data_IF_683343023396
#
_entry.id   IF_683343023396
#
_cell.length_a   1.000
_cell.length_b   1.000
_cell.length_c   1.000
_cell.angle_alpha   90.00
_cell.angle_beta   90.00
_cell.angle_gamma   90.00
#
_symmetry.space_group_name_H-M   'P 1'
#
loop_
_entity.id
_entity.type
_entity.pdbx_description
1 polymer ?
#
# COMPACT_ATOMS: atom_id res chain seq x y z
N UNK A 1 -27.94 -24.74 -1.98
CA UNK A 1 -27.63 -23.86 -3.31
C UNK A 1 -28.66 -23.35 -4.57
N UNK A 2 -28.17 -22.12 -4.55
CA UNK A 2 -29.02 -21.36 -5.45
C UNK A 2 -28.66 -20.59 -6.71
N UNK A 3 -29.44 -21.00 -7.94
CA UNK A 3 -28.95 -20.05 -8.87
C UNK A 3 -29.80 -19.42 -9.46
N UNK A 4 -29.18 -18.15 -9.95
CA UNK A 4 -29.98 -16.91 -11.19
C UNK A 4 -29.25 -16.56 -12.22
N UNK A 5 -29.97 -17.26 -13.30
CA UNK A 5 -29.25 -16.89 -14.57
C UNK A 5 -29.32 -15.04 -14.87
N UNK A 6 -30.27 -14.53 -14.48
CA UNK A 6 -30.31 -13.35 -14.75
C UNK A 6 -31.01 -12.31 -13.88
N UNK A 7 -30.54 -11.28 -13.34
CA UNK A 7 -31.14 -10.34 -11.90
C UNK A 7 -31.28 -9.49 -12.76
N UNK A 8 -32.62 -9.19 -12.54
CA UNK A 8 -33.50 -7.44 -13.05
C UNK A 8 -33.66 -6.84 -11.72
N UNK A 9 -33.99 -7.49 -11.25
CA UNK A 9 -34.62 -6.59 -9.65
C UNK A 9 -34.70 -7.96 -8.48
N UNK A 10 -34.88 -7.67 -7.59
CA UNK A 10 -35.25 -8.78 -6.35
C UNK A 10 -33.90 -9.23 -5.81
N UNK A 11 -33.48 -10.12 -4.76
CA UNK A 11 -32.59 -10.18 -3.61
C UNK A 11 -32.58 -12.25 -4.12
N UNK A 12 -31.11 -12.14 -3.77
CA UNK A 12 -30.74 -13.78 -3.22
C UNK A 12 -30.08 -13.38 -1.97
N UNK A 13 -30.54 -14.37 -0.79
CA UNK A 13 -29.72 -13.93 0.32
C UNK A 13 -28.99 -15.30 0.73
N UNK A 14 -27.72 -15.43 1.22
CA UNK A 14 -26.92 -16.49 1.43
C UNK A 14 -26.44 -16.39 3.17
N UNK A 15 -26.91 -17.54 3.59
CA UNK A 15 -26.45 -17.86 5.02
C UNK A 15 -25.32 -19.01 4.88
N UNK A 16 -24.61 -19.15 6.45
CA UNK A 16 -23.64 -20.34 6.45
C UNK A 16 -24.27 -21.36 5.60
N UNK A 17 -22.71 -21.86 5.21
CA UNK A 17 -22.65 -23.12 4.45
C UNK A 17 -23.63 -22.89 2.75
N UNK A 18 -24.39 -21.35 3.13
CA UNK A 18 -25.13 -21.98 1.74
C UNK A 18 -23.91 -21.05 0.51
N UNK A 19 -24.38 -21.47 -0.90
CA UNK A 19 -23.85 -21.33 -2.04
C UNK A 19 -24.53 -20.94 -2.95
N UNK A 20 -24.63 -19.55 -3.74
CA UNK A 20 -25.24 -19.12 -4.35
C UNK A 20 -24.88 -17.93 -5.81
N UNK A 21 -25.33 -18.46 -6.74
CA UNK A 21 -24.54 -17.80 -8.43
C UNK A 21 -25.65 -16.94 -9.02
N UNK A 22 -25.06 -15.62 -9.13
CA UNK A 22 -26.01 -15.18 -10.22
C UNK A 22 -24.97 -15.05 -11.53
N UNK A 23 -25.66 -15.11 -12.74
CA UNK A 23 -24.53 -15.41 -13.90
C UNK A 23 -24.26 -13.94 -14.42
N UNK A 24 -26.09 -13.23 -14.70
CA UNK A 24 -26.02 -11.55 -14.85
C UNK A 24 -26.71 -10.77 -14.05
N UNK A 25 -26.14 -9.90 -13.13
CA UNK A 25 -27.14 -8.92 -12.40
C UNK A 25 -26.70 -7.67 -13.63
N UNK A 26 -28.25 -6.88 -14.33
CA UNK A 26 -28.45 -5.92 -15.36
C UNK A 26 -28.80 -4.94 -14.48
N UNK A 27 -29.52 -4.80 -13.16
CA UNK A 27 -30.65 -3.80 -12.57
C UNK A 27 -30.18 -2.95 -10.65
N UNK A 28 -30.23 -1.88 -11.18
CA UNK A 28 -29.80 -1.02 -9.95
C UNK A 28 -30.51 -1.36 -8.88
N UNK A 29 -31.92 -2.19 -8.81
CA UNK A 29 -32.59 -3.18 -7.86
C UNK A 29 -32.21 -4.26 -7.76
N UNK A 30 -31.19 -4.99 -8.15
CA UNK A 30 -30.92 -6.61 -7.96
C UNK A 30 -29.92 -6.32 -6.87
N UNK A 31 -29.67 -7.47 -5.96
CA UNK A 31 -28.77 -7.27 -5.30
C UNK A 31 -28.45 -9.37 -4.48
N UNK A 32 -27.18 -9.27 -4.18
CA UNK A 32 -26.26 -10.78 -3.50
C UNK A 32 -26.48 -10.58 -2.26
N UNK A 33 -27.02 -11.02 -0.54
CA UNK A 33 -26.52 -10.97 0.19
C UNK A 33 -25.66 -11.73 0.58
N UNK A 34 -24.88 -11.90 1.40
CA UNK A 34 -24.27 -13.12 2.01
C UNK A 34 -23.57 -12.93 3.33
N UNK A 35 -23.85 -13.44 4.11
CA UNK A 35 -23.96 -13.81 5.51
C UNK A 35 -23.55 -15.07 5.98
N UNK A 36 -22.14 -14.84 5.90
CA UNK A 36 -21.61 -16.57 6.43
C UNK A 36 -21.28 -17.46 5.42
N UNK A 37 -22.10 -17.52 4.05
CA UNK A 37 -22.04 -18.06 3.02
C UNK A 37 -20.88 -17.57 1.77
N UNK A 38 -20.76 -18.59 0.78
CA UNK A 38 -20.26 -18.30 -0.53
C UNK A 38 -21.19 -17.79 -1.63
N UNK A 39 -21.28 -16.63 -2.26
CA UNK A 39 -21.68 -15.60 -3.06
C UNK A 39 -20.45 -15.71 -4.72
N UNK A 40 -21.81 -15.92 -5.63
CA UNK A 40 -20.97 -15.09 -7.36
C UNK A 40 -21.62 -14.69 -8.06
N UNK A 41 -21.11 -13.68 -8.54
CA UNK A 41 -21.89 -13.10 -9.31
C UNK A 41 -20.85 -12.97 -10.62
N UNK A 42 -21.13 -13.18 -11.82
CA UNK A 42 -20.43 -13.87 -13.14
C UNK A 42 -20.16 -12.15 -13.87
N UNK A 43 -21.20 -11.68 -14.07
CA UNK A 43 -20.80 -10.29 -14.50
C UNK A 43 -21.76 -9.55 -13.77
N UNK A 44 -21.74 -8.11 -13.26
CA UNK A 44 -22.06 -7.19 -12.44
C UNK A 44 -21.74 -5.70 -13.39
N UNK A 45 -23.58 -5.93 -13.85
CA UNK A 45 -23.67 -4.60 -14.87
C UNK A 45 -24.00 -3.22 -13.68
N UNK A 46 -24.83 -3.35 -12.84
CA UNK A 46 -25.31 -2.37 -12.11
C UNK A 46 -25.70 -3.69 -10.79
N UNK A 47 -26.64 -2.96 -9.59
CA UNK A 47 -26.85 -3.61 -8.67
C UNK A 47 -25.76 -3.71 -7.72
N UNK A 48 -26.09 -4.69 -6.59
CA UNK A 48 -24.86 -4.89 -5.52
C UNK A 48 -24.66 -6.40 -4.76
N UNK A 49 -23.46 -6.27 -4.43
CA UNK A 49 -22.95 -7.27 -3.92
C UNK A 49 -22.71 -7.14 -2.12
N UNK A 50 -23.37 -7.82 -0.84
CA UNK A 50 -23.00 -7.14 0.26
C UNK A 50 -22.66 -8.35 0.86
N UNK A 51 -21.43 -8.34 1.48
CA UNK A 51 -20.81 -9.19 1.63
C UNK A 51 -20.16 -9.39 3.27
N UNK A 52 -20.98 -10.16 4.06
CA UNK A 52 -21.14 -9.99 5.33
C UNK A 52 -20.55 -11.59 6.29
N UNK A 53 -19.25 -11.32 6.52
CA UNK A 53 -18.68 -12.53 7.29
C UNK A 53 -18.45 -13.56 6.77
N UNK A 54 -19.23 -13.78 4.80
CA UNK A 54 -19.34 -14.61 3.95
C UNK A 54 -17.54 -14.28 3.13
N UNK A 55 -18.02 -14.95 1.89
CA UNK A 55 -17.55 -14.76 0.44
C UNK A 55 -17.71 -14.19 -0.88
N UNK A 56 -17.88 -13.31 -1.39
CA UNK A 56 -18.21 -13.18 -2.32
C UNK A 56 -17.57 -12.73 -3.61
N UNK A 57 -17.49 -12.94 -4.40
CA UNK A 57 -16.75 -12.86 -5.73
C UNK A 57 -17.66 -11.99 -6.88
N UNK A 58 -17.03 -11.58 -7.72
CA UNK A 58 -17.71 -10.85 -9.03
C UNK A 58 -16.50 -11.16 -10.11
N UNK A 59 -17.14 -12.06 -10.90
CA UNK A 59 -15.74 -12.10 -12.20
C UNK A 59 -15.67 -11.06 -12.99
N UNK A 60 -16.75 -10.46 -13.37
CA UNK A 60 -16.62 -9.14 -14.32
C UNK A 60 -17.53 -7.87 -13.74
N UNK A 61 -17.03 -6.99 -13.40
CA UNK A 61 -17.60 -5.87 -13.04
C UNK A 61 -17.74 -4.74 -13.75
N UNK A 62 -18.96 -4.39 -14.62
CA UNK A 62 -19.26 -3.06 -15.87
C UNK A 62 -19.52 -1.96 -14.78
N UNK A 63 -20.13 -2.19 -14.00
CA UNK A 63 -20.81 -0.94 -13.20
C UNK A 63 -21.59 -1.79 -11.54
N UNK A 64 -22.42 -1.07 -10.99
CA UNK A 64 -22.84 -1.49 -9.63
C UNK A 64 -21.74 -1.70 -8.62
N UNK A 65 -21.56 -2.18 -7.55
CA UNK A 65 -20.83 -2.34 -6.00
C UNK A 65 -21.05 -3.26 -5.98
N UNK A 66 -19.45 -3.79 -4.95
CA UNK A 66 -19.25 -4.97 -3.62
C UNK A 66 -18.99 -4.29 -2.63
N UNK A 67 -20.18 -4.39 -1.63
CA UNK A 67 -20.13 -4.08 -0.13
C UNK A 67 -18.87 -4.94 0.73
N UNK A 68 -18.05 -4.90 1.39
CA UNK A 68 -17.64 -6.45 2.34
C UNK A 68 -17.24 -5.12 3.48
N UNK A 69 -17.68 -5.89 4.59
CA UNK A 69 -17.53 -5.55 5.91
C UNK A 69 -17.13 -6.86 7.07
N UNK A 70 -17.46 -6.62 8.19
CA UNK A 70 -17.98 -7.44 9.45
C UNK A 70 -17.27 -8.97 9.06
N UNK A 71 -15.69 -8.71 9.03
CA UNK A 71 -15.09 -10.08 8.44
C UNK A 71 -14.89 -10.64 7.00
N UNK A 72 -15.81 -10.01 6.20
CA UNK A 72 -16.04 -10.97 5.09
C UNK A 72 -14.57 -10.82 3.87
N UNK A 73 -15.11 -11.21 2.92
CA UNK A 73 -13.83 -11.54 2.01
C UNK A 73 -14.38 -11.40 0.66
N UNK A 74 -14.06 -10.31 -0.10
CA UNK A 74 -14.34 -10.10 -1.68
C UNK A 74 -13.37 -10.01 -2.64
N UNK A 75 -13.75 -10.50 -3.63
CA UNK A 75 -12.88 -10.66 -5.03
C UNK A 75 -13.68 -9.99 -5.87
N UNK A 76 -13.10 -9.10 -6.70
CA UNK A 76 -13.35 -8.38 -8.40
C UNK A 76 -12.24 -8.77 -9.11
N UNK A 77 -12.59 -9.80 -10.30
CA UNK A 77 -11.10 -10.30 -10.67
C UNK A 77 -10.94 -9.59 -12.13
N UNK A 78 -12.09 -8.60 -12.56
CA UNK A 78 -11.90 -7.80 -13.53
C UNK A 78 -12.74 -6.65 -13.41
N UNK A 79 -12.19 -5.57 -12.98
CA UNK A 79 -13.33 -4.41 -12.56
C UNK A 79 -12.94 -3.16 -13.53
N UNK A 80 -14.14 -2.76 -14.91
CA UNK A 80 -14.03 -2.43 -16.20
C UNK A 80 -14.82 -0.90 -15.43
N UNK A 81 -15.34 -0.37 -14.20
CA UNK A 81 -16.47 0.29 -13.96
C UNK A 81 -16.69 0.07 -12.06
N UNK A 82 -17.20 0.36 -11.46
CA UNK A 82 -18.25 0.41 -10.36
C UNK A 82 -17.37 0.39 -9.20
N UNK A 83 -17.69 -0.03 -8.04
CA UNK A 83 -17.08 0.10 -6.91
C UNK A 83 -17.18 -0.61 -5.74
N UNK A 84 -15.70 -0.86 -5.20
CA UNK A 84 -15.55 -2.04 -4.14
C UNK A 84 -15.25 -1.73 -3.21
N UNK A 85 -16.26 -1.77 -2.29
CA UNK A 85 -16.65 -0.73 -0.71
C UNK A 85 -15.58 -1.88 0.18
N UNK A 86 -14.71 -1.55 1.22
CA UNK A 86 -14.29 -2.40 2.52
C UNK A 86 -14.14 -1.60 3.56
N UNK A 87 -14.90 -2.07 4.56
CA UNK A 87 -14.85 -1.51 6.10
C UNK A 87 -14.80 -2.69 7.17
N UNK A 88 -14.41 -2.06 8.36
CA UNK A 88 -14.76 -2.95 9.57
C UNK A 88 -14.70 -4.56 9.42
N UNK A 89 -13.46 -4.50 8.92
CA UNK A 89 -12.62 -5.91 9.39
C UNK A 89 -12.84 -6.86 7.94
N UNK A 90 -13.16 -6.08 7.01
CA UNK A 90 -13.68 -6.73 5.47
C UNK A 90 -11.89 -6.54 5.08
N UNK A 91 -11.72 -7.79 4.04
CA UNK A 91 -10.88 -7.76 3.02
C UNK A 91 -11.31 -7.72 1.82
N UNK A 92 -11.11 -7.01 0.86
CA UNK A 92 -11.39 -6.69 -0.33
C UNK A 92 -10.19 -7.01 -1.20
N UNK A 93 -10.13 -7.73 -2.68
CA UNK A 93 -9.35 -7.60 -3.82
C UNK A 93 -9.86 -7.19 -5.13
N UNK A 94 -9.05 -6.39 -5.64
CA UNK A 94 -9.51 -6.45 -7.22
C UNK A 94 -8.25 -6.62 -7.74
N UNK A 95 -8.25 -7.29 -8.89
CA UNK A 95 -7.06 -8.04 -9.81
C UNK A 95 -6.64 -7.17 -10.91
N UNK A 96 -7.90 -7.28 -11.96
CA UNK A 96 -7.64 -6.61 -12.90
C UNK A 96 -8.47 -5.01 -13.16
N UNK A 97 -8.16 -4.11 -12.64
CA UNK A 97 -9.02 -2.81 -12.70
C UNK A 97 -8.45 -1.87 -13.75
N UNK A 98 -9.42 -1.97 -14.77
CA UNK A 98 -9.04 -1.50 -15.92
C UNK A 98 -9.86 0.61 -15.70
N UNK A 99 -11.00 0.32 -14.69
CA UNK A 99 -11.49 1.30 -14.08
C UNK A 99 -12.70 1.48 -13.06
N UNK A 100 -13.10 2.11 -12.20
CA UNK A 100 -13.98 2.33 -11.03
C UNK A 100 -13.09 2.29 -9.91
N UNK A 101 -13.61 2.21 -8.64
CA UNK A 101 -12.25 2.30 -7.43
C UNK A 101 -12.74 1.18 -6.94
N UNK A 102 -11.72 1.14 -5.37
CA UNK A 102 -11.74 0.24 -4.56
C UNK A 102 -11.50 1.32 -3.48
N UNK A 103 -12.62 1.30 -2.48
CA UNK A 103 -12.78 2.53 -1.49
C UNK A 103 -12.77 1.92 0.17
N UNK A 104 -11.45 1.72 0.30
CA UNK A 104 -11.22 0.94 1.44
C UNK A 104 -11.40 2.52 2.89
N UNK A 105 -12.31 1.81 4.05
CA UNK A 105 -12.56 2.60 4.84
C UNK A 105 -11.88 2.24 5.99
N UNK A 106 -12.26 2.67 7.46
CA UNK A 106 -11.31 2.34 8.81
C UNK A 106 -11.87 0.75 8.68
N UNK A 107 -10.78 0.29 9.49
CA UNK A 107 -10.90 -1.30 9.54
C UNK A 107 -10.68 -2.04 8.35
N UNK A 108 -10.78 -1.45 6.90
CA UNK A 108 -10.68 -2.57 5.73
C UNK A 108 -9.09 -2.77 5.38
N UNK A 109 -9.34 -3.43 4.54
CA UNK A 109 -8.04 -4.29 3.76
C UNK A 109 -8.19 -4.36 2.87
N UNK A 110 -7.56 -3.38 1.49
CA UNK A 110 -7.54 -3.52 0.38
C UNK A 110 -6.79 -4.10 -0.35
N UNK A 111 -6.55 -5.15 -1.36
CA UNK A 111 -5.36 -5.02 -2.06
C UNK A 111 -6.10 -5.20 -4.13
N UNK A 112 -4.57 -4.77 -4.69
CA UNK A 112 -4.59 -4.40 -6.33
C UNK A 112 -3.26 -4.82 -6.69
N UNK A 113 -3.03 -5.05 -8.03
CA UNK A 113 -2.38 -5.73 -8.67
C UNK A 113 -1.17 -4.95 -9.11
N UNK A 114 -2.18 -3.25 -9.63
CA UNK A 114 -0.90 -1.82 -9.96
C UNK A 114 -2.18 -1.07 -9.66
N UNK A 115 -1.26 0.06 -9.43
CA UNK A 115 -1.71 1.64 -9.07
C UNK A 115 -2.50 2.22 -10.49
N UNK A 116 -2.56 1.84 -11.25
CA UNK A 116 -3.16 1.88 -12.58
C UNK A 116 -5.16 2.32 -12.07
N UNK A 117 -5.24 1.76 -11.00
CA UNK A 117 -6.72 1.70 -10.53
C UNK A 117 -6.93 2.99 -9.48
N UNK A 118 -7.86 3.76 -9.36
CA UNK A 118 -8.15 4.50 -8.03
C UNK A 118 -8.86 3.83 -6.82
N UNK A 119 -7.49 3.44 -6.40
CA UNK A 119 -7.63 2.94 -4.51
C UNK A 119 -7.62 4.51 -3.86
N UNK A 120 -8.83 4.02 -3.00
CA UNK A 120 -9.02 5.17 -2.12
C UNK A 120 -9.25 5.02 -1.09
N UNK A 121 -8.15 5.18 0.29
CA UNK A 121 -7.95 4.67 1.57
C UNK A 121 -8.06 5.73 2.68
N UNK A 122 -9.05 5.69 3.26
CA UNK A 122 -9.79 6.80 4.25
C UNK A 122 -8.75 6.31 5.27
N UNK A 123 -8.82 7.19 6.72
CA UNK A 123 -8.29 6.93 7.55
C UNK A 123 -8.65 5.81 8.44
N UNK A 124 -7.31 5.15 8.93
CA UNK A 124 -7.70 3.94 9.29
C UNK A 124 -7.92 2.40 8.34
N UNK A 125 -8.10 2.58 7.11
CA UNK A 125 -7.89 2.03 6.41
C UNK A 125 -6.33 1.20 5.80
N UNK A 126 -6.34 0.15 5.04
CA UNK A 126 -5.17 -0.26 4.55
C UNK A 126 -5.15 -0.77 3.33
N UNK A 127 -4.55 -0.03 2.65
CA UNK A 127 -4.28 -0.50 1.16
C UNK A 127 -2.45 -1.10 0.31
N UNK A 128 -2.67 -1.95 0.05
CA UNK A 128 -2.02 -2.60 -0.30
C UNK A 128 -2.18 -2.81 -2.06
N UNK A 129 -0.55 -2.86 -2.74
CA UNK A 129 -0.36 -3.13 -3.55
C UNK A 129 0.98 -3.79 -4.46
N UNK A 130 0.57 -4.79 -5.68
CA UNK A 130 1.49 -5.41 -5.54
C UNK A 130 2.65 -4.98 -6.55
N UNK A 131 2.00 -4.05 -7.32
CA UNK A 131 3.30 -3.32 -7.95
C UNK A 131 3.09 -2.17 -8.19
N UNK A 132 4.27 -1.21 -7.67
CA UNK A 132 4.26 0.49 -8.02
C UNK A 132 5.18 0.36 -9.47
N UNK A 133 4.59 1.25 -10.49
CA UNK A 133 5.55 1.39 -11.82
C UNK A 133 6.07 2.55 -12.01
N UNK A 134 6.66 3.02 -13.09
CA UNK A 134 6.92 4.30 -13.32
C UNK A 134 5.97 5.11 -14.37
N UNK A 135 6.22 6.63 -13.45
CA UNK A 135 4.54 7.37 -13.24
C UNK A 135 3.91 7.17 -12.97
N UNK A 136 3.64 5.79 -11.69
CA UNK A 136 2.89 6.10 -10.83
C UNK A 136 2.71 7.09 -9.16
N UNK A 137 2.28 7.67 -8.60
CA UNK A 137 1.89 7.88 -7.55
C UNK A 137 1.16 7.62 -6.53
N UNK A 138 1.68 7.26 -5.31
CA UNK A 138 0.83 6.71 -4.65
C UNK A 138 1.03 7.62 -3.01
N UNK A 139 -0.10 8.20 -2.77
CA UNK A 139 -0.04 9.48 -1.79
C UNK A 139 -0.69 8.84 -0.01
N UNK A 140 -0.17 8.86 0.57
CA UNK A 140 -0.87 8.25 2.00
C UNK A 140 -0.53 9.19 3.16
N UNK A 141 -1.69 9.87 3.48
CA UNK A 141 -2.18 10.53 4.68
C UNK A 141 -1.89 10.34 5.92
N UNK A 142 -2.42 11.16 6.78
CA UNK A 142 -2.48 10.54 8.44
C UNK A 142 -3.65 9.79 8.29
N UNK A 143 -3.16 8.37 9.38
CA UNK A 143 -4.14 7.49 9.41
C UNK A 143 -4.66 6.48 8.73
N UNK A 144 -3.94 6.48 7.20
CA UNK A 144 -4.01 5.50 6.23
C UNK A 144 -2.35 4.88 6.58
N UNK A 145 -2.71 3.49 5.85
CA UNK A 145 -1.69 2.49 6.02
C UNK A 145 -1.10 2.04 4.43
N UNK A 146 -0.13 1.87 3.94
CA UNK A 146 -0.20 1.65 2.45
C UNK A 146 1.09 0.57 2.65
N UNK A 147 0.92 -0.22 2.05
CA UNK A 147 2.05 -1.90 1.45
C UNK A 147 2.49 -1.76 0.14
N UNK A 148 3.12 -1.87 -0.30
CA UNK A 148 4.04 -1.86 -1.64
C UNK A 148 4.70 -3.39 -1.84
N UNK A 149 4.32 -4.35 -2.59
CA UNK A 149 4.92 -5.87 -1.95
C UNK A 149 6.53 -5.34 -3.34
N UNK A 150 6.04 -4.59 -4.29
CA UNK A 150 7.54 -4.45 -4.96
C UNK A 150 7.08 -2.70 -5.75
N UNK A 151 8.65 -1.97 -5.95
CA UNK A 151 8.25 -0.80 -6.60
C UNK A 151 9.57 -1.08 -7.57
N UNK A 152 9.04 -0.49 -9.11
CA UNK A 152 9.73 -0.88 -10.14
C UNK A 152 10.56 0.75 -10.63
N UNK A 153 9.89 1.91 -9.91
CA UNK A 153 10.19 2.96 -10.43
C UNK A 153 9.21 4.35 -10.35
N UNK A 154 7.92 4.06 -9.14
CA UNK A 154 6.62 4.88 -9.34
C UNK A 154 7.83 5.84 -8.15
N UNK A 155 6.14 6.35 -7.57
CA UNK A 155 6.82 7.32 -6.45
C UNK A 155 5.70 6.78 -4.96
N UNK A 156 5.87 6.71 -4.00
CA UNK A 156 5.08 6.50 -2.80
C UNK A 156 5.35 7.97 -1.80
N UNK A 157 4.24 8.43 -1.50
CA UNK A 157 4.41 9.70 -0.98
C UNK A 157 3.41 9.96 0.23
N UNK A 158 4.30 9.90 1.87
CA UNK A 158 3.76 9.85 3.08
C UNK A 158 3.73 11.48 3.70
N UNK A 159 2.46 11.77 3.64
CA UNK A 159 2.27 12.90 4.24
C UNK A 159 1.58 12.62 6.04
N UNK A 160 2.26 12.16 6.69
CA UNK A 160 1.84 11.82 7.96
C UNK A 160 1.09 10.38 7.95
N UNK A 161 1.00 10.09 6.60
CA UNK A 161 0.62 8.32 6.70
C UNK A 161 2.05 7.08 6.79
N UNK A 162 1.39 5.90 6.99
CA UNK A 162 2.44 4.97 7.22
C UNK A 162 2.27 4.14 5.69
N UNK A 163 3.83 3.92 5.02
CA UNK A 163 4.00 3.25 4.03
C UNK A 163 5.00 2.02 4.22
N UNK A 164 4.91 1.09 3.14
CA UNK A 164 6.21 -0.09 3.27
C UNK A 164 6.58 -0.57 2.40
N UNK A 165 7.21 -0.26 1.27
CA UNK A 165 7.88 -1.38 0.06
C UNK A 165 8.73 -2.66 0.71
N UNK A 166 8.00 -3.74 0.50
CA UNK A 166 8.81 -5.09 0.68
C UNK A 166 10.42 -5.04 -0.35
N UNK A 167 10.04 -4.43 -1.48
CA UNK A 167 11.63 -4.82 -2.43
C UNK A 167 11.39 -3.56 -3.41
N UNK A 168 12.17 -2.48 -3.14
CA UNK A 168 12.16 -1.21 -3.79
C UNK A 168 13.55 -1.47 -5.12
N UNK A 169 13.33 -2.22 -6.41
CA UNK A 169 14.29 -2.48 -7.33
C UNK A 169 14.42 -0.67 -7.82
N UNK A 170 13.73 0.10 -8.05
CA UNK A 170 13.82 1.57 -8.29
C UNK A 170 12.80 2.42 -7.80
N UNK A 171 12.49 3.99 -7.99
CA UNK A 171 11.66 4.87 -7.46
C UNK A 171 12.05 5.68 -6.35
N UNK A 172 10.68 6.33 -5.62
CA UNK A 172 11.03 7.28 -4.62
C UNK A 172 10.00 7.06 -3.56
N UNK A 173 10.37 6.82 -2.44
CA UNK A 173 9.99 6.79 -1.67
C UNK A 173 10.10 8.26 -0.63
N UNK A 174 8.85 8.96 -0.75
CA UNK A 174 8.99 10.81 0.24
C UNK A 174 8.06 10.78 1.08
N UNK A 175 8.72 11.17 2.44
CA UNK A 175 8.53 11.53 3.79
C UNK A 175 8.63 12.79 3.95
N UNK A 176 7.19 13.12 4.55
CA UNK A 176 7.05 14.61 5.17
C UNK A 176 5.45 14.74 6.50
N UNK A 177 6.04 15.56 6.99
CA UNK A 177 4.90 16.27 7.87
C UNK A 177 4.81 14.82 8.98
N UNK A 178 6.16 13.98 9.35
CA UNK A 178 5.61 13.28 10.48
C UNK A 178 4.93 11.91 9.50
N UNK A 179 5.36 11.90 8.25
CA UNK A 179 4.77 10.37 7.54
C UNK A 179 5.91 9.17 8.17
N UNK A 180 5.80 8.02 8.05
CA UNK A 180 6.52 6.62 8.46
C UNK A 180 6.72 6.08 7.35
N UNK A 181 8.08 5.86 6.92
CA UNK A 181 8.59 4.91 5.33
C UNK A 181 9.21 3.79 6.01
N UNK A 182 8.55 2.44 5.35
CA UNK A 182 9.85 1.18 5.77
C UNK A 182 10.28 0.63 4.05
N UNK A 183 11.56 0.38 4.30
CA UNK A 183 11.75 -0.31 2.83
C UNK A 183 12.84 -1.37 2.96
N UNK A 184 12.31 -2.82 3.10
CA UNK A 184 12.59 -4.08 3.97
C UNK A 184 13.84 -4.34 2.50
N UNK A 185 13.83 -4.02 1.35
CA UNK A 185 15.04 -4.36 0.73
C UNK A 185 14.99 -3.35 -0.56
N UNK A 186 16.39 -2.59 -0.46
CA UNK A 186 16.17 -1.86 -1.69
C UNK A 186 17.86 -2.36 -2.19
N UNK A 187 17.77 -1.97 -3.57
CA UNK A 187 18.47 -2.23 -4.40
C UNK A 187 18.53 -1.41 -5.46
N UNK A 188 18.39 -0.55 -5.77
CA UNK A 188 18.49 1.32 -6.00
C UNK A 188 16.93 1.85 -5.86
N UNK A 189 16.98 3.17 -5.94
CA UNK A 189 16.05 4.28 -5.99
C UNK A 189 16.54 4.99 -5.16
N UNK A 190 15.75 5.69 -4.79
CA UNK A 190 15.68 7.04 -3.31
C UNK A 190 14.59 6.67 -2.07
N UNK A 191 15.17 6.96 -1.08
CA UNK A 191 13.99 7.55 0.09
C UNK A 191 14.56 8.68 0.58
N UNK A 192 13.63 9.51 0.40
CA UNK A 192 13.65 11.60 0.71
C UNK A 192 12.77 11.47 2.14
N UNK A 193 13.79 11.51 3.04
CA UNK A 193 13.18 11.77 4.61
C UNK A 193 13.32 13.63 4.72
N UNK A 194 12.59 14.47 4.98
CA UNK A 194 12.52 15.82 5.06
C UNK A 194 11.09 16.23 6.49
N UNK A 195 11.15 17.01 6.73
CA UNK A 195 9.70 17.97 7.52
C UNK A 195 9.28 17.06 8.76
N UNK A 196 10.17 16.61 9.16
CA UNK A 196 9.82 15.12 10.49
C UNK A 196 9.16 14.15 10.38
N UNK A 197 9.95 13.60 9.00
CA UNK A 197 9.76 12.48 8.42
C UNK A 197 10.57 11.15 9.28
N UNK A 198 10.01 9.92 9.11
CA UNK A 198 11.28 9.02 9.58
C UNK A 198 10.99 8.16 8.95
N UNK A 199 12.41 7.42 8.56
CA UNK A 199 12.49 6.19 7.44
C UNK A 199 13.58 5.54 7.57
N UNK A 200 13.13 4.21 7.62
CA UNK A 200 14.05 2.66 7.92
C UNK A 200 14.11 2.25 6.60
N UNK A 201 15.04 1.70 6.22
CA UNK A 201 15.52 0.36 5.15
C UNK A 201 16.50 -0.40 5.93
N UNK A 202 15.56 -1.77 6.15
CA UNK A 202 16.20 -2.59 6.48
C UNK A 202 17.58 -3.44 5.93
N UNK A 203 17.59 -3.26 4.75
CA UNK A 203 18.58 -3.85 4.00
C UNK A 203 18.75 -2.74 2.74
N UNK A 204 20.00 -1.92 2.53
CA UNK A 204 20.04 -1.34 1.52
C UNK A 204 21.48 -1.40 0.27
N UNK A 205 21.50 -2.65 -0.64
CA UNK A 205 22.40 -2.88 -1.32
C UNK A 205 22.46 -1.96 -2.29
N UNK A 206 22.48 -0.76 -3.17
CA UNK A 206 22.28 0.24 -3.19
C UNK A 206 21.35 1.36 -3.53
N UNK A 207 21.20 2.29 -4.30
CA UNK A 207 20.69 3.70 -3.72
C UNK A 207 20.86 4.61 -3.00
N UNK A 208 20.26 5.40 -2.76
CA UNK A 208 20.24 6.49 -1.63
C UNK A 208 18.89 6.92 -0.55
N UNK A 209 19.61 7.14 1.06
CA UNK A 209 18.69 7.47 1.92
C UNK A 209 19.13 9.04 1.79
N UNK A 210 18.25 10.12 1.63
CA UNK A 210 18.28 11.29 1.87
C UNK A 210 17.82 11.71 3.13
N UNK A 211 18.36 12.92 3.99
CA UNK A 211 17.63 13.06 5.20
C UNK A 211 17.81 14.44 5.30
N UNK A 212 16.55 14.97 5.17
CA UNK A 212 16.95 16.93 5.83
C UNK A 212 16.07 17.50 6.24
N UNK A 213 16.02 18.61 6.45
CA UNK A 213 15.18 19.27 7.53
C UNK A 213 14.01 18.50 8.73
N UNK A 214 15.20 17.95 9.67
CA UNK A 214 14.68 17.29 10.92
C UNK A 214 14.23 16.45 10.85
N UNK A 215 14.16 15.70 9.78
CA UNK A 215 13.92 14.42 9.45
C UNK A 215 15.12 13.27 10.23
N UNK A 216 14.74 11.67 10.23
CA UNK A 216 15.16 10.76 10.73
C UNK A 216 15.13 9.82 10.22
N UNK A 217 16.51 9.29 9.63
CA UNK A 217 16.81 7.62 8.80
C UNK A 217 17.46 6.82 9.76
N UNK A 218 16.96 5.82 9.47
CA UNK A 218 18.13 4.32 9.72
C UNK A 218 18.24 3.51 8.84
N UNK A 219 19.35 2.66 8.56
CA UNK A 219 19.74 1.67 7.74
C UNK A 219 19.98 0.62 8.27
N UNK A 220 19.37 -0.44 8.72
CA UNK A 220 19.72 -1.70 9.67
C UNK A 220 20.82 -2.22 9.27
N UNK A 221 21.13 -2.73 7.80
CA UNK A 221 22.36 -2.70 7.03
C UNK A 221 22.20 -2.44 5.40
N UNK A 222 23.57 -1.76 5.77
CA UNK A 222 24.39 -1.19 4.05
C UNK A 222 25.04 -1.80 3.28
N UNK A 223 25.09 -2.70 2.82
CA UNK A 223 25.84 -3.64 1.84
C UNK A 223 26.86 -2.37 0.56
N UNK A 224 26.07 -1.16 0.41
CA UNK A 224 26.42 -0.61 -0.53
C UNK A 224 25.27 0.82 -0.49
N UNK A 225 25.10 1.85 -1.82
CA UNK A 225 24.53 3.17 -1.62
C UNK A 225 25.09 4.34 -0.72
N UNK A 226 24.25 5.32 -0.13
CA UNK A 226 24.55 6.06 0.34
C UNK A 226 23.22 6.51 1.62
N UNK A 227 24.00 7.14 2.47
CA UNK A 227 23.26 7.95 3.86
C UNK A 227 23.65 9.28 3.34
N UNK A 228 22.65 10.59 3.01
CA UNK A 228 23.33 11.36 2.80
C UNK A 228 22.01 12.55 4.06
N UNK A 229 23.41 13.27 5.37
CA UNK A 229 22.48 13.75 6.25
C UNK A 229 22.87 15.11 6.29
N UNK A 230 21.61 15.80 6.13
CA UNK A 230 21.59 17.59 5.68
C UNK A 230 20.69 18.31 6.81
N UNK A 231 21.02 19.63 6.92
CA UNK A 231 19.96 20.56 7.24
C UNK A 231 19.19 20.44 8.94
N UNK A 232 20.29 19.88 9.72
CA UNK A 232 19.85 19.52 11.32
C UNK A 232 18.98 18.15 11.36
N UNK A 233 19.35 17.22 9.91
CA UNK A 233 18.87 15.67 10.55
C UNK A 233 19.81 15.21 11.10
N UNK A 234 19.25 13.70 11.62
CA UNK A 234 19.72 12.82 11.74
C UNK A 234 20.02 11.37 10.84
N UNK A 235 21.09 10.58 11.09
CA UNK A 235 20.86 9.49 10.08
C UNK A 235 21.84 8.36 11.23
N UNK A 236 21.27 6.84 11.05
CA UNK A 236 22.05 5.76 11.63
C UNK A 236 21.88 4.97 10.68
N UNK A 237 23.02 4.17 10.81
CA UNK A 237 23.65 2.65 9.92
C UNK A 237 23.84 2.07 10.95
N UNK A 238 22.98 0.56 11.15
CA UNK A 238 23.56 -0.24 12.20
C UNK A 238 24.92 -1.00 11.99
N UNK A 239 24.69 -1.55 10.78
CA UNK A 239 25.55 -2.14 10.54
C UNK A 239 26.17 -2.04 8.97
N UNK A 240 27.45 -1.50 8.79
CA UNK A 240 27.44 -0.82 7.21
C UNK A 240 28.86 -2.05 6.99
N UNK A 241 28.53 -2.59 5.88
CA UNK A 241 29.48 -3.32 4.95
C UNK A 241 30.39 -2.63 4.14
N UNK A 242 29.71 -1.98 3.18
CA UNK A 242 29.90 -0.72 2.10
C UNK A 242 29.40 0.34 2.09
N UNK A 243 29.37 1.08 1.25
CA UNK A 243 28.86 2.42 0.87
C UNK A 243 29.38 3.76 1.61
N UNK A 244 28.46 4.95 1.66
CA UNK A 244 28.94 6.21 2.45
C UNK A 244 27.90 6.56 3.11
N UNK A 245 28.19 7.20 4.21
CA UNK A 245 27.51 7.84 4.89
C UNK A 245 27.65 9.66 5.05
N UNK A 246 27.38 10.27 4.84
CA UNK A 246 27.69 11.97 4.54
C UNK A 246 27.01 12.69 5.55
N UNK A 247 27.70 13.41 6.36
CA UNK A 247 27.18 14.49 7.56
C UNK A 247 27.51 15.57 7.40
N UNK A 248 26.38 16.14 7.15
CA UNK A 248 26.80 17.74 6.91
C UNK A 248 26.60 18.60 8.09
N UNK A 249 27.14 20.17 8.24
CA UNK A 249 27.02 20.65 9.06
C UNK A 249 26.07 20.80 9.87
N UNK A 250 25.92 20.88 11.18
CA UNK A 250 24.75 20.94 12.25
C UNK A 250 23.76 19.79 12.27
N UNK A 251 24.17 18.28 11.42
CA UNK A 251 23.25 16.74 11.64
C UNK A 251 24.55 16.29 11.98
N UNK A 252 23.95 14.76 12.66
CA UNK A 252 24.19 13.75 13.28
C UNK A 252 24.21 12.97 12.58
N UNK A 253 25.12 11.80 12.59
CA UNK A 253 25.20 10.51 11.91
C UNK A 253 25.73 9.80 12.99
N UNK A 254 24.97 8.50 13.17
CA UNK A 254 26.16 7.21 13.87
C UNK A 254 26.20 5.89 12.70
N UNK A 255 27.15 5.59 12.91
CA UNK A 255 27.53 4.36 12.34
C UNK A 255 27.96 2.89 13.30
N UNK A 256 27.48 2.39 13.96
CA UNK A 256 27.35 1.11 15.25
C UNK A 256 28.01 0.33 14.64
N UNK A 257 28.22 0.00 13.75
CA UNK A 257 29.58 -1.52 13.24
C UNK A 257 29.67 -0.71 11.91
N UNK A 258 31.00 -0.61 11.71
CA UNK A 258 31.59 -0.34 10.72
C UNK A 258 32.32 -1.33 10.09
N UNK A 259 32.41 -2.29 9.20
CA UNK A 259 33.16 -3.49 8.70
C UNK A 259 33.79 -2.91 7.74
N UNK A 260 33.58 -1.85 6.66
CA UNK A 260 33.57 -1.51 5.50
C UNK A 260 32.94 0.12 5.36
N UNK A 261 33.41 0.73 3.69
CA UNK A 261 32.77 1.64 3.36
C UNK A 261 33.29 3.10 4.16
N UNK A 262 32.67 4.02 4.06
CA UNK A 262 33.27 5.43 4.50
C UNK A 262 32.14 6.18 5.36
N UNK A 263 32.47 6.65 6.39
CA UNK A 263 32.06 7.77 7.34
C UNK A 263 32.39 9.26 6.74
N UNK A 264 31.92 10.29 5.91
CA UNK A 264 32.29 11.41 5.85
C UNK A 264 31.55 12.18 6.47
N UNK A 265 32.46 12.91 7.63
CA UNK A 265 32.31 14.31 7.79
C UNK A 265 31.95 15.68 7.96
N UNK A 266 31.45 16.25 7.33
CA UNK A 266 31.85 17.51 6.91
C UNK A 266 31.67 18.51 8.19
N UNK A 267 32.74 19.72 8.09
CA UNK A 267 33.11 20.67 9.11
C UNK A 267 31.58 21.11 9.71
N UNK A 268 31.94 21.03 11.08
CA UNK A 268 30.43 21.23 11.77
C UNK A 268 29.19 20.12 12.00
N UNK A 269 29.79 19.16 11.64
CA UNK A 269 28.67 17.54 11.15
C UNK A 269 29.60 17.06 12.93
N UNK A 270 28.59 16.00 13.13
CA UNK A 270 28.76 15.64 14.30
C UNK A 270 28.71 13.87 13.94
N UNK A 271 29.98 13.33 13.94
CA UNK A 271 29.47 11.45 13.93
C UNK A 271 29.55 11.32 15.75
N UNK A 272 28.54 9.99 15.53
CA UNK A 272 28.91 9.52 17.44
C UNK A 272 29.00 7.43 16.74
N UNK A 273 29.58 6.91 17.83
CA UNK A 273 29.79 5.90 18.05
C UNK A 273 28.85 5.16 18.38
#
# INVERSE_FOLDING_TARGET
NGTVSTMSAGWQEIYDGGTGTVSTMLAKYGYQGINGGTGTVNVMSSGAQYVNGGTGTVSTMSGGSQTIKDGGTGTVSTMLSGTQSISNGGVGSALGVLGGQQLINSGGIGYVESLTSNQVISSGGTGIIETITAGEIWTLTAGQTGIANSMSGGTQVMSGGTGTIDTMNNGLQWLFSGGTGTIDVMHDGMQDIRSGGTGTIDTMNAGSQFIASGGTGTVDIMSGGSQTIVSGAAGTINTMHDGMQAISSGCTGTVSAMNGGTQAVNSGGTALD
#
